data_IF_666967341743
#
_entry.id   IF_666967341743
#
_cell.length_a   1.000
_cell.length_b   1.000
_cell.length_c   1.000
_cell.angle_alpha   90.00
_cell.angle_beta   90.00
_cell.angle_gamma   90.00
#
_symmetry.space_group_name_H-M   'P 1'
#
loop_
_entity.id
_entity.type
_entity.pdbx_description
1 polymer ?
#
# COMPACT_ATOMS: atom_id res chain seq x y z
N UNK A 1 4.23 5.44 25.14
CA UNK A 1 4.71 4.10 24.62
C UNK A 1 4.37 3.86 23.27
N UNK A 2 3.17 3.99 23.20
CA UNK A 2 3.47 3.68 21.27
C UNK A 2 4.03 4.36 20.59
N UNK A 3 4.45 5.36 21.02
CA UNK A 3 5.93 6.13 19.77
C UNK A 3 7.11 5.48 20.05
N UNK A 4 7.02 4.84 21.09
CA UNK A 4 8.50 3.94 21.43
C UNK A 4 8.45 2.90 20.60
N UNK A 5 7.24 2.12 20.79
CA UNK A 5 7.25 0.97 19.70
C UNK A 5 6.92 0.99 18.65
N UNK A 6 6.89 2.11 18.00
CA UNK A 6 6.66 2.14 16.83
C UNK A 6 8.31 2.16 16.47
N UNK A 7 8.98 3.39 16.93
CA UNK A 7 10.59 3.58 16.72
C UNK A 7 11.29 2.25 17.04
N UNK A 8 11.18 1.13 18.06
CA UNK A 8 11.52 -0.01 17.72
C UNK A 8 11.06 -1.17 16.80
N UNK A 9 10.47 -0.99 16.11
CA UNK A 9 9.22 -1.58 15.29
C UNK A 9 10.56 -1.03 13.52
N UNK A 10 10.36 -0.14 13.62
CA UNK A 10 11.25 0.86 12.57
C UNK A 10 12.48 0.56 12.41
N UNK A 11 13.34 0.28 13.76
CA UNK A 11 14.69 0.39 13.68
C UNK A 11 15.18 -1.43 13.66
N UNK A 12 14.16 -2.00 13.70
CA UNK A 12 14.24 -3.83 14.05
C UNK A 12 13.92 -3.96 12.15
N UNK A 13 12.94 -3.26 11.30
CA UNK A 13 13.13 -3.45 10.58
C UNK A 13 14.03 -2.99 9.13
N UNK A 14 14.31 -2.22 9.52
CA UNK A 14 16.05 -1.71 9.10
C UNK A 14 17.25 -2.52 8.93
N UNK A 15 17.23 -3.14 10.10
CA UNK A 15 18.44 -3.74 10.59
C UNK A 15 18.21 -5.46 10.30
N UNK A 16 17.10 -5.84 9.90
CA UNK A 16 16.43 -6.82 9.33
C UNK A 16 16.82 -6.86 7.53
N UNK A 17 16.47 -5.89 7.02
CA UNK A 17 16.59 -5.44 5.76
C UNK A 17 17.97 -5.18 5.35
N UNK A 18 18.88 -4.59 6.45
CA UNK A 18 20.44 -4.38 5.83
C UNK A 18 21.29 -5.74 6.30
N UNK A 19 20.79 -6.72 7.28
CA UNK A 19 21.44 -8.25 7.43
C UNK A 19 20.69 -8.91 6.54
N UNK A 20 19.84 -8.67 5.59
CA UNK A 20 19.56 -9.90 4.51
C UNK A 20 19.69 -9.18 3.22
N UNK A 21 20.04 -7.66 2.94
CA UNK A 21 19.71 -7.13 1.34
C UNK A 21 21.28 -5.78 1.60
N UNK A 22 22.06 -5.89 2.37
CA UNK A 22 22.84 -5.04 2.62
C UNK A 22 22.45 -3.49 2.07
N UNK A 23 21.11 -3.06 2.44
CA UNK A 23 20.77 -1.59 2.26
C UNK A 23 20.31 -1.26 3.46
N UNK A 24 20.68 -0.13 4.02
CA UNK A 24 20.45 1.23 4.87
C UNK A 24 19.04 1.84 4.67
N UNK A 25 18.14 2.22 5.13
CA UNK A 25 17.23 2.14 4.85
C UNK A 25 16.72 3.23 6.15
N UNK A 26 17.01 2.85 6.92
CA UNK A 26 16.54 3.74 8.49
C UNK A 26 16.11 4.81 8.28
N UNK A 27 16.51 5.96 7.54
CA UNK A 27 16.68 7.35 7.39
C UNK A 27 15.09 7.47 6.17
N UNK A 28 14.79 6.81 5.31
CA UNK A 28 14.12 6.69 4.40
C UNK A 28 12.60 6.21 5.10
N UNK A 29 12.83 5.14 5.90
CA UNK A 29 11.83 4.78 6.76
C UNK A 29 11.29 5.46 7.62
N UNK A 30 12.18 6.39 8.42
CA UNK A 30 11.15 7.12 9.35
C UNK A 30 10.95 8.48 7.95
N UNK A 31 11.25 8.50 8.01
CA UNK A 31 10.68 9.56 6.60
C UNK A 31 9.35 9.20 6.27
N UNK A 32 9.02 8.38 6.08
CA UNK A 32 7.99 7.67 5.41
C UNK A 32 6.81 7.67 6.43
N UNK A 33 7.39 7.28 7.79
CA UNK A 33 6.32 7.12 8.97
C UNK A 33 6.04 8.03 9.26
N UNK A 34 7.34 9.52 9.37
CA UNK A 34 7.07 10.76 10.07
C UNK A 34 6.15 11.85 9.14
N UNK A 35 6.33 11.63 7.69
CA UNK A 35 5.33 11.83 6.70
C UNK A 35 3.69 11.72 7.01
N UNK A 36 3.79 9.86 7.13
CA UNK A 36 2.43 9.84 6.95
C UNK A 36 1.73 10.66 8.79
N UNK A 37 2.72 10.87 9.59
CA UNK A 37 1.97 10.99 11.16
C UNK A 37 1.86 12.14 11.19
N UNK A 38 2.13 13.33 10.27
CA UNK A 38 1.90 14.56 10.11
C UNK A 38 0.69 14.86 9.44
N UNK A 39 0.40 14.00 8.50
CA UNK A 39 -0.52 13.91 7.82
C UNK A 39 -1.72 13.64 8.92
N UNK A 40 -1.50 12.64 9.33
CA UNK A 40 -2.94 12.25 10.36
C UNK A 40 -2.77 13.55 11.63
N UNK A 41 -1.43 14.04 12.02
CA UNK A 41 -1.80 14.45 12.81
C UNK A 41 -2.61 16.46 12.82
N UNK A 42 -2.67 16.75 11.45
CA UNK A 42 -3.26 18.03 10.48
C UNK A 42 -4.64 18.16 10.63
N UNK A 43 -5.74 16.63 11.34
CA UNK A 43 -7.11 16.94 11.02
C UNK A 43 -7.40 17.19 9.29
N UNK A 44 -6.91 17.05 8.55
CA UNK A 44 -6.90 17.19 7.33
C UNK A 44 -7.72 15.98 7.04
N UNK A 45 -9.09 15.83 7.05
CA UNK A 45 -10.04 14.47 6.67
C UNK A 45 -9.36 13.04 6.42
N UNK A 46 -8.70 12.95 7.58
CA UNK A 46 -8.36 11.44 7.33
C UNK A 46 -7.34 10.93 6.64
N UNK A 47 -6.29 11.06 6.18
CA UNK A 47 -4.90 10.49 5.67
C UNK A 47 -5.17 9.88 4.16
N UNK A 48 -5.22 10.76 3.25
CA UNK A 48 -4.68 10.07 1.74
C UNK A 48 -4.01 9.43 1.18
N UNK A 49 -2.66 8.93 2.65
CA UNK A 49 -1.61 8.44 2.35
C UNK A 49 -1.27 7.30 2.86
N UNK A 50 -2.17 6.31 3.51
CA UNK A 50 -1.76 5.19 4.04
C UNK A 50 -1.29 4.29 2.77
N UNK A 51 -2.14 4.22 2.02
CA UNK A 51 -1.34 3.33 0.89
C UNK A 51 -0.06 3.26 0.56
N UNK A 52 0.22 4.73 0.40
CA UNK A 52 1.78 5.17 0.09
C UNK A 52 2.47 4.87 1.52
N UNK A 53 2.46 5.06 2.39
CA UNK A 53 2.99 4.53 3.31
C UNK A 53 3.27 2.97 3.33
N UNK A 54 1.90 2.29 3.11
CA UNK A 54 2.54 0.48 3.07
C UNK A 54 3.49 0.36 1.72
N UNK A 55 3.17 0.95 0.49
CA UNK A 55 3.74 1.24 -0.72
C UNK A 55 5.98 1.21 -0.83
N UNK A 56 5.80 2.48 0.06
CA UNK A 56 7.23 2.75 0.60
C UNK A 56 8.22 1.92 1.47
N UNK A 57 6.95 1.29 2.56
CA UNK A 57 7.13 0.51 3.18
C UNK A 57 7.78 -1.19 2.77
N UNK A 58 6.98 -1.33 2.33
CA UNK A 58 7.44 -2.62 0.91
C UNK A 58 8.24 -2.79 0.37
N UNK A 59 8.33 -1.75 0.10
CA UNK A 59 9.74 -1.07 -1.56
C UNK A 59 10.68 -1.03 -1.20
N UNK A 60 11.44 -0.84 0.39
CA UNK A 60 12.50 -0.06 1.61
C UNK A 60 12.56 -1.70 1.79
N UNK A 61 11.91 -2.50 2.36
CA UNK A 61 12.09 -3.67 2.91
C UNK A 61 12.37 -4.66 2.12
N UNK A 62 11.78 -4.68 0.70
CA UNK A 62 12.35 -5.49 -0.27
C UNK A 62 13.44 -4.94 -1.37
N UNK A 63 13.88 -3.98 -0.98
CA UNK A 63 15.28 -3.52 -1.53
C UNK A 63 14.94 -3.10 -3.13
N UNK A 64 13.57 -2.48 -3.55
CA UNK A 64 13.01 -1.61 -4.54
C UNK A 64 13.42 -0.66 -4.73
N UNK A 65 13.32 0.05 -3.51
CA UNK A 65 13.22 1.54 -3.53
C UNK A 65 14.62 2.08 -2.77
N UNK A 66 16.04 2.97 -3.16
CA UNK A 66 16.72 3.10 -2.12
C UNK A 66 17.22 4.42 -2.22
N UNK A 67 16.36 5.25 -2.97
CA UNK A 67 16.71 6.98 -2.95
C UNK A 67 15.37 7.29 -2.85
N UNK A 68 15.36 8.67 -2.10
CA UNK A 68 13.89 8.96 -2.01
C UNK A 68 13.82 10.34 -3.19
N UNK A 69 14.46 10.50 -4.26
CA UNK A 69 14.53 11.66 -5.44
C UNK A 69 13.35 10.55 -6.57
N UNK A 70 13.51 9.34 -6.40
CA UNK A 70 12.43 8.91 -6.99
C UNK A 70 11.14 9.24 -6.54
N UNK A 71 10.44 9.70 -5.26
CA UNK A 71 9.36 10.39 -4.20
C UNK A 71 8.80 11.43 -4.78
N UNK A 72 10.12 12.20 -5.69
CA UNK A 72 9.97 13.79 -6.23
C UNK A 72 9.59 13.71 -7.55
N UNK A 73 9.76 12.66 -8.21
CA UNK A 73 9.27 12.59 -10.05
C UNK A 73 8.31 12.44 -9.91
N UNK A 74 7.37 12.81 -11.33
CA UNK A 74 6.17 12.82 -11.76
C UNK A 74 5.50 11.75 -12.01
N UNK A 75 6.00 10.16 -12.17
CA UNK A 75 5.19 9.21 -12.44
C UNK A 75 5.44 9.37 -10.98
N UNK A 76 6.27 9.06 -10.00
CA UNK A 76 5.37 8.25 -8.55
C UNK A 76 4.31 9.20 -8.11
N UNK A 77 4.52 10.68 -8.32
CA UNK A 77 3.68 11.07 -7.45
C UNK A 77 2.11 11.01 -8.26
N UNK A 78 2.22 10.75 -9.64
CA UNK A 78 0.71 10.16 -9.92
C UNK A 78 0.48 8.63 -9.45
N UNK A 79 0.75 7.80 -10.01
CA UNK A 79 0.84 6.73 -9.55
C UNK A 79 0.22 6.60 -7.99
N UNK A 80 0.93 7.27 -6.86
CA UNK A 80 0.62 7.11 -5.33
C UNK A 80 -0.57 7.95 -5.33
N UNK A 81 -0.69 9.38 -6.10
CA UNK A 81 -2.45 9.93 -5.93
C UNK A 81 -2.94 8.91 -6.43
N UNK A 82 -2.96 8.59 -7.21
CA UNK A 82 -4.27 7.52 -7.72
C UNK A 82 -4.44 6.14 -6.95
N UNK A 83 -3.94 5.80 -6.29
CA UNK A 83 -3.35 4.36 -5.65
C UNK A 83 -4.42 4.98 -4.04
N UNK A 84 -3.38 5.92 -3.68
CA UNK A 84 -3.80 6.30 -2.55
C UNK A 84 -5.46 6.98 -2.37
N UNK A 85 -6.17 7.69 -3.26
CA UNK A 85 -7.35 8.22 -3.87
C UNK A 85 -8.43 6.92 -4.02
N UNK A 86 -8.32 5.77 -4.71
CA UNK A 86 -8.70 4.68 -4.82
C UNK A 86 -8.65 3.91 -3.22
N UNK A 87 -7.48 3.57 -2.28
CA UNK A 87 -7.75 2.73 -1.25
C UNK A 87 -8.25 3.67 -0.22
N UNK A 88 -8.38 5.24 0.05
CA UNK A 88 -9.42 6.15 0.70
C UNK A 88 -10.65 5.90 0.29
N UNK A 89 -11.11 5.83 -0.55
CA UNK A 89 -12.61 5.51 -1.10
C UNK A 89 -12.97 4.18 -0.66
N UNK A 90 -12.32 2.92 -1.00
CA UNK A 90 -12.46 1.61 -0.33
C UNK A 90 -12.47 1.43 1.21
N UNK A 91 -11.91 2.09 1.70
CA UNK A 91 -11.91 1.80 3.24
C UNK A 91 -13.11 2.76 3.56
N UNK A 92 -13.87 4.16 3.26
CA UNK A 92 -14.74 4.70 3.83
C UNK A 92 -16.05 3.96 3.00
N UNK A 93 -15.73 3.25 2.42
CA UNK A 93 -17.28 1.90 1.95
C UNK A 93 -17.16 1.01 2.67
N UNK A 94 -16.14 0.56 2.98
CA UNK A 94 -16.37 -0.81 4.09
C UNK A 94 -17.04 -0.11 5.18
N UNK A 95 -16.02 1.24 5.66
CA UNK A 95 -16.97 1.55 7.22
C UNK A 95 -18.33 1.98 7.15
N UNK A 96 -18.49 2.49 6.23
CA UNK A 96 -19.97 3.71 5.84
C UNK A 96 -21.29 2.39 5.59
N UNK A 97 -20.54 1.39 5.13
CA UNK A 97 -21.66 -0.06 5.07
C UNK A 97 -22.34 0.25 3.53
N UNK A 98 -22.52 1.77 2.81
CA UNK A 98 -22.77 2.20 1.19
C UNK A 98 -22.24 1.57 0.47
N UNK A 99 -22.41 0.25 0.25
CA UNK A 99 -21.61 -0.77 -1.29
C UNK A 99 -22.41 -0.40 -2.14
N UNK A 100 -23.80 0.28 -1.94
CA UNK A 100 -24.68 0.04 -2.77
C UNK A 100 -24.70 1.74 -3.56
N UNK A 101 -24.25 2.93 -3.25
CA UNK A 101 -24.19 4.60 -3.58
C UNK A 101 -23.75 4.00 -5.37
N UNK A 102 -24.68 3.74 -6.25
CA UNK A 102 -23.95 3.56 -7.77
C UNK A 102 -22.90 4.36 -8.15
N UNK A 103 -23.44 5.70 -7.98
CA UNK A 103 -21.97 7.16 -8.12
C UNK A 103 -21.02 6.67 -7.94
N UNK A 104 -20.67 6.50 -6.70
CA UNK A 104 -19.46 6.11 -5.97
C UNK A 104 -18.73 4.80 -6.76
N UNK A 105 -19.35 3.64 -6.33
CA UNK A 105 -19.22 2.38 -7.12
C UNK A 105 -17.66 2.65 -8.57
N UNK A 106 -19.13 3.72 -9.38
CA UNK A 106 -18.52 3.46 -10.90
C UNK A 106 -16.87 4.47 -10.99
N UNK A 107 -17.35 4.97 -9.73
CA UNK A 107 -15.83 6.03 -9.38
C UNK A 107 -14.59 5.05 -9.41
N UNK A 108 -14.46 4.28 -8.41
CA UNK A 108 -14.03 3.39 -7.46
C UNK A 108 -13.13 2.66 -9.08
N UNK A 109 -14.12 1.84 -9.66
CA UNK A 109 -13.74 1.46 -11.02
C UNK A 109 -13.11 2.19 -11.61
N UNK A 110 -13.11 3.17 -12.39
CA UNK A 110 -12.45 4.19 -13.25
C UNK A 110 -10.83 4.39 -12.56
N UNK A 111 -11.13 4.38 -11.55
CA UNK A 111 -9.66 4.78 -10.99
C UNK A 111 -8.53 3.50 -10.35
N UNK A 112 -9.13 2.49 -10.06
CA UNK A 112 -8.93 1.31 -10.26
C UNK A 112 -8.36 0.79 -11.81
N UNK A 113 -9.32 0.96 -12.65
CA UNK A 113 -8.49 0.64 -14.41
C UNK A 113 -7.72 1.53 -14.22
N UNK A 114 -6.97 2.98 -13.96
CA UNK A 114 -6.19 4.08 -13.85
C UNK A 114 -4.81 3.70 -13.35
N UNK A 115 -5.27 3.13 -11.80
CA UNK A 115 -3.32 2.40 -11.05
C UNK A 115 -3.13 1.14 -12.15
N UNK A 116 -4.21 0.27 -12.80
CA UNK A 116 -3.87 -0.53 -13.62
C UNK A 116 -2.87 -0.36 -14.81
N UNK A 117 -3.40 0.75 -15.37
CA UNK A 117 -3.28 1.10 -16.69
C UNK A 117 -1.43 2.08 -16.48
N UNK A 118 -1.51 2.40 -15.25
CA UNK A 118 0.15 2.94 -14.84
C UNK A 118 1.10 2.21 -14.60
N UNK A 119 0.29 1.33 -14.15
CA UNK A 119 1.32 -0.32 -13.93
C UNK A 119 1.42 -0.66 -15.02
N UNK A 120 0.95 -0.99 -15.95
CA UNK A 120 1.25 -1.64 -17.36
C UNK A 120 1.65 -0.62 -18.20
N UNK A 121 1.90 0.70 -18.04
CA UNK A 121 2.61 1.95 -19.05
C UNK A 121 3.81 1.76 -18.40
N UNK A 122 4.40 1.21 -19.53
CA UNK A 122 6.27 0.85 -19.76
C UNK A 122 6.76 2.09 -19.88
N UNK A 123 6.36 3.22 -20.48
CA UNK A 123 6.96 5.05 -20.81
C UNK A 123 7.66 5.03 -19.50
N UNK A 124 6.68 4.94 -18.43
CA UNK A 124 7.28 5.61 -17.20
C UNK A 124 8.72 5.38 -16.60
N UNK A 125 9.88 6.27 -16.86
CA UNK A 125 11.48 5.78 -16.50
C UNK A 125 11.63 6.12 -15.31
N UNK A 126 10.93 6.96 -14.58
CA UNK A 126 11.15 7.13 -12.92
C UNK A 126 10.74 6.01 -12.35
N UNK A 127 9.81 4.76 -12.67
CA UNK A 127 9.49 4.14 -11.52
C UNK A 127 9.32 2.20 -11.67
N UNK A 128 10.59 1.95 -11.45
CA UNK A 128 10.56 0.00 -11.29
C UNK A 128 9.42 -0.38 -11.45
N UNK A 129 9.61 -1.64 -12.17
CA UNK A 129 8.40 -2.44 -12.26
C UNK A 129 8.09 -3.58 -10.63
N UNK A 130 9.29 -3.37 -10.08
CA UNK A 130 8.49 -3.63 -8.79
C UNK A 130 7.52 -3.25 -7.80
N UNK A 131 8.34 -2.27 -7.98
CA UNK A 131 7.51 -0.91 -7.12
C UNK A 131 6.23 -1.15 -7.55
N UNK A 132 5.84 -0.32 -9.12
CA UNK A 132 4.56 -0.48 -9.65
C UNK A 132 3.44 -1.62 -9.48
N UNK A 133 4.25 -2.95 -9.31
CA UNK A 133 3.53 -4.07 -9.13
C UNK A 133 3.21 -3.70 -7.09
N UNK A 134 4.46 -3.36 -6.59
CA UNK A 134 3.45 -3.12 -5.37
C UNK A 134 2.41 -2.16 -5.23
N UNK A 135 2.47 -1.31 -5.59
CA UNK A 135 0.88 -0.01 -5.79
C UNK A 135 -0.10 -0.77 -5.77
N UNK A 136 0.15 -1.95 -7.29
CA UNK A 136 -1.12 -3.16 -7.69
C UNK A 136 -1.35 -3.68 -6.57
N UNK A 137 -0.51 -4.57 -5.88
CA UNK A 137 -1.29 -5.50 -4.58
C UNK A 137 -1.40 -4.72 -3.57
N UNK A 138 -1.45 -3.46 -3.26
CA UNK A 138 -1.43 -2.67 -1.80
C UNK A 138 -3.28 -2.35 -2.51
N UNK A 139 -3.41 -1.99 -3.86
CA UNK A 139 -4.48 -1.24 -4.32
C UNK A 139 -5.26 -2.53 -4.13
N UNK A 140 -4.92 -3.89 -4.70
CA UNK A 140 -5.52 -4.68 -4.61
C UNK A 140 -6.29 -5.66 -4.03
N UNK A 141 -5.41 -5.23 -2.73
CA UNK A 141 -5.94 -6.02 -1.02
C UNK A 141 -7.05 -4.85 -0.24
N UNK A 142 -6.59 -3.73 -0.56
CA UNK A 142 -7.75 -2.76 -0.13
C UNK A 142 -9.46 -2.88 -1.12
N UNK A 143 -9.12 -3.25 -1.93
CA UNK A 143 -10.07 -3.31 -3.11
C UNK A 143 -10.73 -4.47 -2.54
N UNK A 144 -10.23 -5.87 -2.37
CA UNK A 144 -10.87 -7.57 -2.25
C UNK A 144 -11.38 -6.51 -0.87
N UNK A 145 -10.45 -6.35 -0.28
CA UNK A 145 -11.24 -6.19 1.26
C UNK A 145 -12.25 -5.01 1.73
N UNK A 146 -12.64 -4.81 0.87
CA UNK A 146 -13.76 -3.90 0.35
C UNK A 146 -15.22 -4.58 -0.01
N UNK A 147 -14.86 -5.61 -0.95
CA UNK A 147 -15.77 -6.64 -1.35
C UNK A 147 -16.02 -7.58 -0.90
N UNK A 148 -15.33 -8.25 -0.08
CA UNK A 148 -15.81 -9.84 0.67
C UNK A 148 -16.68 -8.95 1.87
N UNK A 149 -17.19 -9.90 2.01
CA UNK A 149 -17.93 -10.20 3.68
C UNK A 149 -16.95 -10.86 4.66
N UNK A 150 -16.96 -10.60 5.63
CA UNK A 150 -16.04 -10.73 6.92
C UNK A 150 -16.02 -12.40 6.93
N UNK A 151 -17.58 -13.02 6.57
CA UNK A 151 -17.73 -14.51 6.32
C UNK A 151 -16.65 -15.22 5.76
N UNK A 152 -16.67 -14.62 4.35
CA UNK A 152 -16.19 -15.04 3.31
C UNK A 152 -14.57 -14.72 3.35
N UNK A 153 -13.95 -13.31 4.09
CA UNK A 153 -12.56 -13.21 4.55
C UNK A 153 -12.54 -14.33 5.19
N UNK A 154 -12.31 -14.61 6.59
CA UNK A 154 -12.04 -15.71 7.37
C UNK A 154 -12.17 -17.27 6.96
N UNK A 155 -13.12 -17.47 5.69
CA UNK A 155 -12.56 -18.36 4.92
C UNK A 155 -11.34 -18.90 4.02
N UNK A 156 -11.55 -17.29 3.36
CA UNK A 156 -10.43 -17.50 2.71
C UNK A 156 -8.79 -17.20 3.01
N UNK A 157 -9.06 -17.01 4.66
CA UNK A 157 -7.48 -16.56 5.57
C UNK A 157 -7.64 -17.95 6.05
N UNK A 158 -8.38 -19.12 6.09
CA UNK A 158 -8.09 -20.39 7.02
C UNK A 158 -7.80 -21.07 5.59
N UNK A 159 -8.27 -21.10 4.80
CA UNK A 159 -8.09 -21.96 3.26
C UNK A 159 -6.75 -21.35 2.46
N UNK A 160 -6.10 -19.93 2.59
CA UNK A 160 -4.79 -19.64 2.30
C UNK A 160 -3.61 -20.04 3.23
N UNK A 161 -4.05 -19.50 4.56
CA UNK A 161 -2.71 -19.79 5.47
C UNK A 161 -2.63 -20.81 6.38
N UNK A 162 -3.76 -21.58 6.17
CA UNK A 162 -3.60 -23.13 6.90
C UNK A 162 -3.87 -24.22 7.04
N UNK A 163 -4.54 -24.46 5.43
CA UNK A 163 -4.64 -25.52 4.95
C UNK A 163 -3.22 -25.84 3.66
N UNK A 164 -3.13 -26.75 3.84
CA UNK A 164 -2.23 -27.39 2.79
C UNK A 164 -3.15 -27.80 1.32
N UNK A 165 -2.27 -27.19 0.52
CA UNK A 165 -2.52 -27.96 -0.58
C UNK A 165 -2.46 -29.56 -0.89
N UNK A 166 -4.09 -30.28 -1.27
CA UNK A 166 -3.59 -31.24 -1.60
C UNK A 166 -3.50 -31.63 -3.04
N UNK A 167 -1.86 -32.20 -2.94
CA UNK A 167 -1.51 -32.76 -4.18
C UNK A 167 -2.37 -34.38 -4.68
N UNK A 168 -2.98 -34.12 -5.62
CA UNK A 168 -3.54 -36.08 -6.11
C UNK A 168 -1.92 -36.45 -6.50
N UNK A 169 -1.59 -37.55 -6.06
CA UNK A 169 -0.82 -38.35 -6.25
C UNK A 169 -0.99 -39.11 -6.97
#
# INVERSE_FOLDING_TARGET
MLLNNLLKFLHQLSEETYETLGKDIHLQLHSAWGTWLMCVGEEKTACQIEAELLVRTINLCGGHMVDDEIISSTDYKNISKVTNKVCFKLQNRKVSGCINCKENHNEVELEMKEVVKLVLDSSSCGINKDMKNTFLAVAKSFYYIAHVTEELLNFHISKVLFEPLEYDS
#
